data_IF_329851556395
#
_entry.id   IF_329851556395
#
_cell.length_a   1.000
_cell.length_b   1.000
_cell.length_c   1.000
_cell.angle_alpha   90.00
_cell.angle_beta   90.00
_cell.angle_gamma   90.00
#
_symmetry.space_group_name_H-M   'P 1'
#
loop_
_entity.id
_entity.type
_entity.pdbx_description
1 polymer ?
#
# COMPACT_ATOMS: atom_id res chain seq x y z
N UNK A 1 -21.23 -31.14 26.67
CA UNK A 1 -20.20 -29.83 27.60
C UNK A 1 -19.14 -29.89 26.54
N UNK A 2 -19.23 -27.77 26.70
CA UNK A 2 -18.62 -28.01 25.44
C UNK A 2 -17.57 -28.08 26.00
N UNK A 3 -16.52 -29.22 25.76
CA UNK A 3 -14.88 -29.28 25.98
C UNK A 3 -14.42 -27.93 24.78
N UNK A 4 -13.78 -27.30 25.87
CA UNK A 4 -12.97 -25.97 24.85
C UNK A 4 -12.36 -24.99 26.18
N UNK A 5 -11.14 -24.42 25.43
CA UNK A 5 -10.23 -24.25 26.50
C UNK A 5 -10.06 -22.55 25.98
N UNK A 6 -9.90 -21.82 26.97
CA UNK A 6 -9.26 -20.53 26.87
C UNK A 6 -7.71 -19.98 26.29
N UNK A 7 -7.52 -19.18 25.03
CA UNK A 7 -5.78 -19.24 25.01
C UNK A 7 -5.53 -17.53 25.16
N UNK A 8 -4.75 -16.97 25.62
CA UNK A 8 -4.29 -15.51 25.95
C UNK A 8 -2.99 -15.00 24.47
N UNK A 9 -3.71 -14.34 23.92
CA UNK A 9 -2.88 -13.73 22.45
C UNK A 9 -2.49 -12.09 22.54
N UNK A 10 -1.21 -11.74 22.51
CA UNK A 10 -0.98 -10.38 22.07
C UNK A 10 -0.82 -10.44 20.38
N UNK A 11 -1.68 -9.49 20.12
CA UNK A 11 -1.77 -9.31 18.58
C UNK A 11 -0.94 -7.95 18.37
N UNK A 12 0.23 -7.74 17.58
CA UNK A 12 0.79 -6.40 17.11
C UNK A 12 0.12 -5.74 16.07
N UNK A 13 0.05 -4.62 16.13
CA UNK A 13 -0.65 -3.73 14.45
C UNK A 13 0.15 -2.99 14.74
N UNK A 14 0.38 -2.30 13.10
CA UNK A 14 0.51 -1.58 12.48
C UNK A 14 0.04 -0.51 11.22
N UNK A 15 -0.32 0.70 11.86
CA UNK A 15 -1.54 1.68 11.23
C UNK A 15 -0.54 1.63 9.78
N UNK A 16 -0.73 1.46 8.44
CA UNK A 16 -0.11 1.75 7.40
C UNK A 16 -0.45 3.61 6.67
N UNK A 17 -1.23 3.95 7.31
CA UNK A 17 -1.42 5.26 7.44
C UNK A 17 -0.38 6.42 8.00
N UNK A 18 -0.15 6.19 9.54
CA UNK A 18 -0.13 7.34 10.76
C UNK A 18 0.97 6.26 11.15
N UNK A 19 1.38 5.12 11.05
CA UNK A 19 2.95 4.45 11.34
C UNK A 19 2.90 4.61 12.93
N UNK A 20 1.30 4.54 13.49
CA UNK A 20 1.23 4.15 15.12
C UNK A 20 1.35 2.71 15.04
N UNK A 21 1.99 2.33 15.78
CA UNK A 21 2.45 0.52 16.09
C UNK A 21 2.07 0.48 17.98
N UNK A 22 1.17 -0.33 17.81
CA UNK A 22 0.46 -1.13 19.10
C UNK A 22 0.18 -2.76 19.31
N UNK A 23 0.05 -2.92 20.59
CA UNK A 23 -0.43 -4.28 20.96
C UNK A 23 -1.89 -4.43 21.69
N UNK A 24 -2.25 -5.37 21.51
CA UNK A 24 -3.97 -5.81 22.05
C UNK A 24 -4.29 -6.99 22.39
N UNK A 25 -4.49 -7.31 23.60
CA UNK A 25 -4.62 -8.95 24.29
C UNK A 25 -5.68 -9.20 23.99
N UNK A 26 -6.00 -10.20 23.24
CA UNK A 26 -7.26 -11.38 22.80
C UNK A 26 -7.26 -12.59 23.56
N UNK A 27 -8.30 -13.06 24.22
CA UNK A 27 -8.42 -14.25 24.60
C UNK A 27 -9.08 -14.81 23.64
N UNK A 28 -9.16 -15.96 23.45
CA UNK A 28 -9.54 -17.04 21.92
C UNK A 28 -10.02 -18.22 22.86
N UNK A 29 -11.44 -18.35 22.62
CA UNK A 29 -12.11 -19.59 23.45
C UNK A 29 -12.22 -19.98 22.49
N UNK A 30 -11.91 -21.42 22.42
CA UNK A 30 -11.52 -22.52 21.30
C UNK A 30 -13.06 -23.61 21.92
N UNK A 31 -13.97 -23.85 20.84
CA UNK A 31 -14.94 -24.34 21.56
C UNK A 31 -15.24 -25.74 20.33
N UNK A 32 -15.07 -26.87 20.56
CA UNK A 32 -16.19 -27.71 19.70
C UNK A 32 -17.29 -27.36 19.05
N UNK A 33 -18.15 -27.64 18.30
CA UNK A 33 -19.79 -27.73 18.01
C UNK A 33 -20.55 -29.43 18.30
N UNK A 34 -21.62 -29.28 18.21
CA UNK A 34 -22.21 -30.73 18.69
C UNK A 34 -21.85 -31.22 17.36
N UNK A 35 -21.59 -30.96 15.86
CA UNK A 35 -21.19 -31.67 14.74
C UNK A 35 -19.49 -31.66 14.88
N UNK A 36 -18.89 -31.28 15.84
CA UNK A 36 -17.63 -31.83 15.65
C UNK A 36 -16.48 -30.68 15.03
N UNK A 37 -17.25 -29.02 14.66
CA UNK A 37 -16.38 -28.61 13.94
C UNK A 37 -15.89 -28.02 15.02
N UNK A 38 -13.87 -27.57 14.73
CA UNK A 38 -14.05 -26.09 16.01
C UNK A 38 -13.96 -24.80 15.15
N UNK A 39 -14.76 -24.30 16.57
CA UNK A 39 -15.05 -22.48 16.75
C UNK A 39 -14.01 -22.30 17.17
N UNK A 40 -13.76 -21.10 17.04
CA UNK A 40 -13.05 -19.68 17.84
C UNK A 40 -13.54 -18.49 18.09
N UNK A 41 -14.12 -18.18 19.15
CA UNK A 41 -14.64 -17.05 19.59
C UNK A 41 -13.45 -15.94 19.89
N UNK A 42 -13.32 -14.54 20.03
CA UNK A 42 -12.37 -13.98 20.06
C UNK A 42 -12.87 -12.54 20.93
N UNK A 43 -12.28 -12.44 21.87
CA UNK A 43 -12.57 -11.34 22.88
C UNK A 43 -11.29 -10.49 23.21
N UNK A 44 -12.01 -8.88 23.21
CA UNK A 44 -11.43 -8.08 23.93
C UNK A 44 -12.17 -7.87 25.05
N UNK A 45 -11.45 -7.53 26.49
CA UNK A 45 -12.04 -7.24 27.89
C UNK A 45 -13.18 -7.63 28.14
N UNK A 46 -13.35 -8.91 27.39
CA UNK A 46 -14.66 -9.82 27.55
C UNK A 46 -15.53 -9.89 26.95
N UNK A 47 -15.35 -9.53 25.59
CA UNK A 47 -16.57 -8.57 25.02
C UNK A 47 -16.05 -9.43 23.06
N UNK A 48 -17.28 -10.22 22.88
CA UNK A 48 -16.53 -10.54 21.36
C UNK A 48 -16.74 -9.56 20.40
N UNK A 49 -15.41 -10.23 19.99
CA UNK A 49 -14.65 -9.12 18.91
C UNK A 49 -14.49 -10.24 17.66
N UNK A 50 -14.24 -9.54 16.67
CA UNK A 50 -13.70 -10.25 14.99
C UNK A 50 -11.96 -10.46 15.57
N UNK A 51 -11.83 -11.96 14.98
CA UNK A 51 -10.31 -11.63 14.81
C UNK A 51 -9.51 -10.70 14.31
N UNK A 52 -8.10 -10.82 14.61
CA UNK A 52 -7.02 -9.82 14.70
C UNK A 52 -6.85 -9.22 13.13
N UNK A 53 -7.22 -10.06 12.17
CA UNK A 53 -6.95 -9.58 10.84
C UNK A 53 -8.14 -9.33 10.08
N UNK A 54 -9.44 -9.50 10.72
CA UNK A 54 -10.47 -8.63 10.37
C UNK A 54 -10.70 -7.30 10.18
N UNK A 55 -9.85 -6.51 10.83
CA UNK A 55 -9.71 -5.41 10.68
C UNK A 55 -10.33 -4.19 11.68
N UNK A 56 -9.29 -3.87 12.31
CA UNK A 56 -9.73 -3.04 13.43
C UNK A 56 -9.20 -1.53 13.00
N UNK A 57 -9.87 -0.61 13.66
CA UNK A 57 -9.24 0.94 13.28
C UNK A 57 -8.20 1.27 14.63
N UNK A 58 -7.00 2.08 13.55
CA UNK A 58 -6.09 2.77 14.15
C UNK A 58 -6.66 3.45 15.46
N UNK A 59 -6.30 3.37 16.80
CA UNK A 59 -6.44 4.22 17.96
C UNK A 59 -6.23 5.73 17.94
N UNK A 60 -4.65 6.07 16.62
CA UNK A 60 -4.33 7.18 16.89
C UNK A 60 -5.24 8.04 15.43
N UNK A 61 -5.47 7.68 14.58
CA UNK A 61 -6.20 7.89 13.39
C UNK A 61 -6.80 7.61 12.92
N UNK A 62 -8.11 6.67 13.41
CA UNK A 62 -9.02 6.17 12.86
C UNK A 62 -9.09 5.51 11.43
N UNK A 63 -8.14 4.96 10.45
CA UNK A 63 -7.94 4.33 9.68
C UNK A 63 -8.08 3.10 9.80
N UNK A 64 -8.79 2.14 8.79
CA UNK A 64 -8.92 0.83 8.82
C UNK A 64 -8.08 0.15 8.26
N UNK A 65 -6.58 0.74 7.16
CA UNK A 65 -5.36 0.29 6.62
C UNK A 65 -4.55 -0.14 7.66
N UNK A 66 -4.16 -1.31 8.06
CA UNK A 66 -3.63 -1.82 9.20
C UNK A 66 -2.81 -3.34 8.45
N UNK A 67 -1.79 -3.36 8.85
CA UNK A 67 -1.37 -4.57 9.17
C UNK A 67 -1.51 -5.04 10.66
N UNK A 68 -1.50 -6.70 10.24
CA UNK A 68 -1.76 -7.33 11.70
C UNK A 68 -0.22 -8.23 11.96
N UNK A 69 0.48 -8.45 13.13
CA UNK A 69 1.70 -9.27 12.87
C UNK A 69 1.53 -10.33 13.54
N UNK A 70 1.74 -11.56 13.91
CA UNK A 70 1.79 -12.80 14.91
C UNK A 70 1.79 -12.09 16.01
N UNK A 71 1.65 -13.03 17.18
CA UNK A 71 2.38 -13.25 18.68
C UNK A 71 3.69 -13.19 18.70
N UNK A 72 4.44 -12.29 19.85
CA UNK A 72 5.74 -12.03 19.93
C UNK A 72 5.91 -11.51 18.42
N UNK A 73 5.94 -11.42 17.20
CA UNK A 73 6.67 -10.37 16.55
C UNK A 73 7.40 -9.14 17.32
N UNK A 74 6.72 -7.84 17.89
CA UNK A 74 7.40 -6.75 18.37
C UNK A 74 8.31 -7.19 19.15
N UNK A 75 9.04 -8.39 20.01
CA UNK A 75 9.37 -8.72 20.50
C UNK A 75 10.98 -8.93 19.56
N UNK A 76 10.93 -9.64 18.59
CA UNK A 76 11.72 -9.69 17.88
C UNK A 76 12.03 -8.27 16.99
N UNK A 77 11.23 -7.74 16.69
CA UNK A 77 11.22 -6.35 16.05
C UNK A 77 10.96 -5.12 17.13
N UNK A 78 11.81 -4.76 18.08
CA UNK A 78 11.69 -3.74 18.76
C UNK A 78 12.06 -2.52 18.35
N UNK A 79 13.19 -2.29 16.75
CA UNK A 79 12.34 -1.13 16.29
C UNK A 79 11.41 -0.84 16.14
N UNK A 80 10.38 -1.40 15.79
CA UNK A 80 9.06 -0.94 15.57
C UNK A 80 8.22 -0.63 16.42
N UNK A 81 8.60 -0.64 17.69
CA UNK A 81 7.92 -0.18 19.02
C UNK A 81 8.35 1.44 19.31
N UNK A 82 8.13 2.36 18.23
CA UNK A 82 9.03 3.85 18.98
C UNK A 82 10.40 4.08 19.01
N UNK A 83 10.98 4.66 18.26
CA UNK A 83 12.03 5.29 18.43
C UNK A 83 12.42 5.34 19.70
N UNK A 84 14.12 4.87 20.56
CA UNK A 84 14.97 5.35 21.33
C UNK A 84 14.10 7.20 21.41
N UNK A 85 14.06 7.49 22.44
CA UNK A 85 14.16 9.20 22.40
C UNK A 85 15.41 9.60 21.69
N UNK A 86 15.05 10.39 20.83
CA UNK A 86 15.71 10.92 19.88
C UNK A 86 17.37 11.46 20.33
N UNK A 87 18.42 10.51 20.36
CA UNK A 87 19.66 10.73 20.74
C UNK A 87 20.07 12.85 20.13
N UNK A 88 19.69 13.48 21.20
CA UNK A 88 19.59 14.67 20.87
C UNK A 88 20.96 14.59 19.39
N UNK A 89 20.25 15.56 18.61
CA UNK A 89 21.69 15.37 17.32
C UNK A 89 22.69 16.09 18.02
N UNK A 90 23.60 15.59 18.65
CA UNK A 90 24.37 16.72 19.16
C UNK A 90 25.12 17.74 17.84
N UNK A 91 24.41 18.95 17.81
CA UNK A 91 24.74 19.63 16.83
C UNK A 91 25.67 18.95 15.92
N UNK A 92 25.44 18.21 14.99
CA UNK A 92 26.06 17.46 13.76
C UNK A 92 26.30 18.97 13.24
N UNK A 93 27.82 19.46 13.22
CA UNK A 93 27.37 20.82 12.17
C UNK A 93 27.05 20.01 10.63
N UNK A 94 26.43 21.27 10.52
CA UNK A 94 26.07 21.25 9.02
C UNK A 94 26.89 21.88 7.89
N UNK A 95 27.48 20.61 7.82
CA UNK A 95 28.12 20.85 6.68
C UNK A 95 27.47 20.99 5.38
N UNK A 96 27.80 22.61 4.68
CA UNK A 96 26.82 22.55 3.12
C UNK A 96 27.44 21.90 2.20
N UNK A 97 26.53 20.67 2.32
CA UNK A 97 27.44 20.09 1.18
C UNK A 97 27.35 20.80 -0.07
N UNK A 98 28.57 21.11 -0.82
CA UNK A 98 28.70 21.70 -2.02
C UNK A 98 27.50 21.74 -3.02
N UNK A 99 27.02 22.96 -3.60
CA UNK A 99 25.98 22.57 -4.75
C UNK A 99 26.54 21.72 -5.78
N UNK A 100 25.78 20.99 -5.64
CA UNK A 100 25.43 19.45 -6.27
C UNK A 100 25.27 20.01 -7.64
N UNK A 101 25.57 20.51 -8.87
CA UNK A 101 25.14 20.96 -10.08
C UNK A 101 25.05 19.36 -10.88
N UNK A 102 23.50 19.05 -10.60
CA UNK A 102 22.73 18.09 -11.36
C UNK A 102 22.93 18.84 -12.92
N UNK A 103 23.89 18.54 -13.59
CA UNK A 103 23.70 18.81 -14.93
C UNK A 103 22.73 17.61 -15.94
N UNK A 104 21.84 18.09 -15.59
CA UNK A 104 20.22 17.13 -15.78
C UNK A 104 20.16 17.44 -18.08
N UNK A 105 21.42 16.91 -18.29
CA UNK A 105 21.40 16.64 -19.75
C UNK A 105 20.26 15.96 -20.87
N UNK A 106 19.15 16.66 -20.65
CA UNK A 106 18.14 15.72 -21.34
C UNK A 106 18.62 15.78 -22.99
N UNK A 107 18.60 14.60 -23.50
CA UNK A 107 19.14 14.34 -24.53
C UNK A 107 18.11 15.15 -25.71
N UNK A 108 18.19 15.56 -27.00
CA UNK A 108 17.58 16.27 -27.91
C UNK A 108 16.82 14.91 -28.53
N UNK A 109 15.59 15.30 -27.91
CA UNK A 109 14.61 14.57 -28.78
C UNK A 109 15.02 13.99 -30.18
N UNK A 110 14.91 13.15 -31.18
CA UNK A 110 15.51 12.92 -32.29
C UNK A 110 14.46 13.67 -33.16
N UNK A 111 14.27 15.05 -33.64
CA UNK A 111 13.36 15.58 -34.66
C UNK A 111 12.98 14.72 -35.63
N UNK A 112 14.37 14.47 -36.18
CA UNK A 112 14.36 13.84 -37.62
C UNK A 112 13.33 12.25 -37.30
N UNK A 113 13.31 11.56 -36.26
CA UNK A 113 12.23 10.43 -36.00
C UNK A 113 10.77 10.92 -36.48
N UNK A 114 10.70 12.24 -35.72
CA UNK A 114 8.74 12.34 -35.62
C UNK A 114 8.74 12.97 -37.09
N UNK A 115 9.90 13.35 -37.68
CA UNK A 115 9.00 13.65 -39.37
C UNK A 115 9.17 12.65 -40.14
N UNK A 116 10.01 11.75 -39.95
CA UNK A 116 10.03 10.44 -40.77
C UNK A 116 8.87 9.54 -40.54
N UNK A 117 8.41 9.34 -39.71
CA UNK A 117 7.15 9.23 -38.77
C UNK A 117 5.98 9.30 -39.30
N UNK A 118 5.87 10.98 -38.76
CA UNK A 118 4.69 11.64 -39.03
C UNK A 118 4.08 11.83 -39.93
N UNK A 119 5.16 11.93 -40.94
CA UNK A 119 5.02 12.50 -42.80
C UNK A 119 4.20 11.51 -43.27
N UNK A 120 5.08 10.02 -43.34
CA UNK A 120 4.01 8.94 -43.89
C UNK A 120 2.75 9.12 -43.45
N UNK A 121 2.58 8.65 -42.27
CA UNK A 121 1.11 8.96 -41.64
C UNK A 121 0.00 10.02 -41.95
N UNK A 122 0.65 11.02 -41.78
CA UNK A 122 -0.21 12.25 -42.41
C UNK A 122 -0.77 12.02 -44.05
N UNK A 123 0.21 11.79 -44.49
CA UNK A 123 -0.18 11.55 -46.08
C UNK A 123 -1.04 9.94 -46.49
N UNK A 124 -0.90 8.73 -45.35
CA UNK A 124 -1.58 7.99 -45.37
C UNK A 124 -2.82 8.30 -45.34
N UNK A 125 -3.29 8.95 -44.34
CA UNK A 125 -4.90 8.96 -43.65
C UNK A 125 -5.25 10.22 -44.69
N UNK A 126 -4.51 11.04 -44.95
CA UNK A 126 -4.69 12.51 -46.31
C UNK A 126 -5.35 11.66 -47.78
N UNK A 127 -4.87 10.53 -47.77
CA UNK A 127 -4.82 9.68 -48.97
C UNK A 127 -6.05 8.70 -48.88
N UNK A 128 -6.49 8.47 -47.32
CA UNK A 128 -7.76 7.18 -47.52
C UNK A 128 -8.92 8.13 -47.26
N UNK A 129 -8.95 9.42 -46.50
CA UNK A 129 -9.70 10.07 -46.67
C UNK A 129 -10.32 11.11 -48.41
N UNK A 130 -8.97 11.10 -48.55
CA UNK A 130 -9.35 11.84 -50.42
C UNK A 130 -10.26 10.41 -51.17
N UNK A 131 -10.01 8.91 -51.41
CA UNK A 131 -10.17 8.05 -51.79
C UNK A 131 -12.04 7.82 -51.39
N UNK A 132 -11.75 8.31 -50.13
CA UNK A 132 -13.38 7.50 -49.31
C UNK A 132 -14.85 8.78 -49.65
N UNK A 133 -13.95 10.12 -49.42
CA UNK A 133 -14.56 11.19 -49.20
C UNK A 133 -14.62 12.00 -50.74
N UNK A 134 -13.82 12.67 -51.04
CA UNK A 134 -13.68 13.53 -52.08
C UNK A 134 -13.65 12.51 -54.08
N UNK A 135 -13.03 11.86 -53.93
CA UNK A 135 -12.62 11.04 -55.49
C UNK A 135 -14.44 10.29 -55.69
N UNK A 136 -15.16 9.79 -54.97
CA UNK A 136 -16.43 9.91 -55.64
C UNK A 136 -17.41 11.39 -55.88
N UNK A 137 -17.06 12.38 -54.69
CA UNK A 137 -17.74 13.74 -55.19
C UNK A 137 -17.69 14.12 -56.28
N UNK A 138 -16.03 14.07 -56.19
CA UNK A 138 -15.72 14.88 -57.79
C UNK A 138 -16.07 14.62 -59.10
N UNK A 139 -16.21 12.65 -58.94
CA UNK A 139 -16.62 11.83 -60.12
C UNK A 139 -18.29 12.48 -60.47
N UNK A 140 -19.25 12.90 -59.40
CA UNK A 140 -20.44 13.34 -59.42
C UNK A 140 -20.71 14.75 -60.47
N UNK A 141 -19.78 15.43 -60.84
CA UNK A 141 -19.87 16.28 -61.43
C UNK A 141 -19.52 16.73 -62.99
#
# INVERSE_FOLDING_TARGET
>A
MRDGFESRESWPFECLRCLHVWEEDYVVRHLTDDHGNEVDIWLTSGVPVQPPWSGTSCPACGAFHLTAFPTGYLARHPELTAAPDPVPLAEVPIVPVGEIEVVAARPPLPRRLLIAVGLPVVAFVGYELYQYVLAPAVAHH
#
